data_IF_296930947170
#
_entry.id   IF_296930947170
#
_cell.length_a   1.000
_cell.length_b   1.000
_cell.length_c   1.000
_cell.angle_alpha   90.00
_cell.angle_beta   90.00
_cell.angle_gamma   90.00
#
_symmetry.space_group_name_H-M   'P 1'
#
loop_
_entity.id
_entity.type
_entity.pdbx_description
1 polymer ?
#
# COMPACT_ATOMS: atom_id res chain seq x y z
N UNK A 1 -41.26 54.00 -66.52
CA UNK A 1 -41.45 53.42 -64.87
C UNK A 1 -39.89 53.23 -64.17
N UNK A 2 -40.09 54.46 -63.25
CA UNK A 2 -38.78 54.84 -62.52
C UNK A 2 -39.47 55.34 -61.93
N UNK A 3 -38.64 55.19 -60.41
CA UNK A 3 -37.95 55.82 -59.19
C UNK A 3 -37.09 55.33 -58.64
N UNK A 4 -36.31 55.89 -58.20
CA UNK A 4 -35.52 55.81 -57.54
C UNK A 4 -34.76 56.65 -56.32
N UNK A 5 -34.21 56.23 -55.70
CA UNK A 5 -33.38 57.01 -54.03
C UNK A 5 -34.02 57.53 -53.30
N UNK A 6 -34.11 57.08 -51.69
CA UNK A 6 -32.95 57.38 -51.12
C UNK A 6 -33.20 58.83 -50.01
N UNK A 7 -33.32 58.86 -48.64
CA UNK A 7 -32.66 60.01 -48.19
C UNK A 7 -32.79 59.35 -46.53
N UNK A 8 -32.04 59.82 -45.70
CA UNK A 8 -31.98 59.64 -44.62
C UNK A 8 -32.44 61.07 -43.46
N UNK A 9 -32.25 60.66 -42.28
CA UNK A 9 -31.57 60.96 -41.22
C UNK A 9 -32.42 61.73 -39.78
N UNK A 10 -32.12 61.34 -39.21
CA UNK A 10 -32.32 62.21 -37.56
C UNK A 10 -33.32 61.74 -36.14
N UNK A 11 -33.01 61.26 -35.28
CA UNK A 11 -33.01 61.96 -34.21
C UNK A 11 -32.66 61.56 -32.82
N UNK A 12 -32.20 62.29 -31.93
CA UNK A 12 -31.39 62.14 -30.87
C UNK A 12 -32.39 61.75 -29.59
N UNK A 13 -31.29 61.86 -28.04
CA UNK A 13 -32.39 61.56 -27.07
C UNK A 13 -33.42 60.28 -26.73
N UNK A 14 -33.12 59.90 -25.16
CA UNK A 14 -32.72 60.19 -24.09
C UNK A 14 -32.22 58.76 -23.55
N UNK A 15 -32.43 60.29 -22.02
CA UNK A 15 -30.87 59.79 -20.97
C UNK A 15 -31.40 58.94 -19.79
N UNK A 16 -30.67 58.11 -19.69
CA UNK A 16 -30.75 57.26 -18.21
C UNK A 16 -31.83 57.38 -16.71
N UNK A 17 -32.00 55.96 -16.41
CA UNK A 17 -31.92 56.01 -14.82
C UNK A 17 -32.36 54.28 -14.46
N UNK A 18 -31.65 54.23 -13.38
CA UNK A 18 -31.75 52.77 -13.08
C UNK A 18 -32.16 51.43 -13.57
N UNK A 19 -31.68 50.27 -13.59
CA UNK A 19 -31.69 50.05 -11.77
C UNK A 19 -30.24 48.72 -11.53
N UNK A 20 -29.81 49.22 -10.34
CA UNK A 20 -29.14 48.35 -9.86
C UNK A 20 -29.11 46.85 -9.68
N UNK A 21 -28.08 46.06 -9.64
CA UNK A 21 -28.25 44.61 -9.35
C UNK A 21 -27.65 43.63 -10.23
N UNK A 22 -26.55 43.75 -10.06
CA UNK A 22 -25.25 42.97 -10.61
C UNK A 22 -23.88 42.32 -9.50
N UNK A 23 -24.40 41.63 -8.50
CA UNK A 23 -23.15 41.24 -7.64
C UNK A 23 -22.20 40.34 -8.34
N UNK A 24 -20.98 40.45 -8.27
CA UNK A 24 -19.87 39.37 -8.95
C UNK A 24 -20.22 38.29 -7.85
N UNK A 25 -20.39 37.57 -8.28
CA UNK A 25 -20.31 36.45 -7.87
C UNK A 25 -18.58 35.73 -7.62
N UNK A 26 -17.87 35.29 -6.18
CA UNK A 26 -17.16 35.29 -6.09
C UNK A 26 -16.64 33.49 -6.67
N UNK A 27 -16.36 33.39 -7.32
CA UNK A 27 -15.64 31.98 -7.39
C UNK A 27 -14.50 31.65 -6.64
N UNK A 28 -15.51 30.60 -5.48
CA UNK A 28 -14.94 30.28 -4.86
C UNK A 28 -13.23 28.91 -5.80
N UNK A 29 -12.20 29.75 -5.46
CA UNK A 29 -11.26 28.58 -6.27
C UNK A 29 -11.35 26.95 -5.46
N UNK A 30 -11.87 26.39 -6.01
CA UNK A 30 -12.02 25.07 -5.53
C UNK A 30 -10.36 24.46 -5.72
N UNK A 31 -9.30 24.70 -4.58
CA UNK A 31 -8.53 24.18 -4.93
C UNK A 31 -8.97 22.39 -5.26
N UNK A 32 -8.49 21.80 -6.84
CA UNK A 32 -7.74 20.67 -7.09
C UNK A 32 -6.72 20.09 -6.37
N UNK A 33 -7.06 20.06 -5.25
CA UNK A 33 -6.19 18.90 -4.27
C UNK A 33 -5.81 17.94 -5.35
N UNK A 34 -5.09 17.65 -6.04
CA UNK A 34 -4.46 16.39 -6.59
C UNK A 34 -4.34 16.01 -5.49
N UNK A 35 -4.32 14.82 -5.29
CA UNK A 35 -4.51 13.65 -4.05
C UNK A 35 -3.78 12.87 -5.11
N UNK A 36 -2.75 12.86 -5.14
CA UNK A 36 -1.90 12.02 -6.01
C UNK A 36 -1.65 11.14 -4.47
N UNK A 37 -2.31 9.63 -4.96
CA UNK A 37 -2.11 8.20 -4.43
C UNK A 37 -0.71 8.83 -4.06
N UNK A 38 -0.01 8.98 -3.13
CA UNK A 38 1.14 8.62 -2.78
C UNK A 38 1.51 7.27 -2.00
N UNK A 39 1.95 6.68 -2.95
CA UNK A 39 1.91 5.00 -2.39
C UNK A 39 2.45 5.29 -1.25
N UNK A 40 1.51 4.49 -0.51
CA UNK A 40 2.20 4.22 1.22
C UNK A 40 3.34 3.96 1.31
N UNK A 41 4.56 3.93 1.39
CA UNK A 41 5.78 3.59 2.41
C UNK A 41 5.61 2.75 3.18
N UNK A 42 5.87 1.58 3.72
CA UNK A 42 5.03 1.02 4.67
C UNK A 42 6.06 1.76 6.09
N UNK A 43 4.94 2.02 6.98
CA UNK A 43 5.98 2.28 7.81
C UNK A 43 5.98 1.92 8.77
N UNK A 44 7.38 1.18 8.35
CA UNK A 44 7.61 0.08 8.99
C UNK A 44 9.12 0.49 10.22
N UNK A 45 8.92 0.71 11.20
CA UNK A 45 10.16 1.15 11.73
C UNK A 45 10.15 0.55 12.49
N UNK A 46 11.97 0.21 12.45
CA UNK A 46 13.13 -0.60 12.85
C UNK A 46 13.96 0.17 13.45
N UNK A 47 14.38 -0.39 14.60
CA UNK A 47 15.12 0.15 16.00
C UNK A 47 16.34 -0.71 15.78
N UNK A 48 17.15 -0.84 16.66
CA UNK A 48 18.76 -1.41 16.98
C UNK A 48 18.04 -2.92 17.30
N UNK A 49 16.89 -3.06 18.03
CA UNK A 49 16.51 -4.52 18.47
C UNK A 49 15.11 -5.35 17.81
N UNK A 50 14.70 -4.63 17.19
CA UNK A 50 12.95 -4.73 16.36
C UNK A 50 12.54 -4.11 15.12
N UNK A 51 11.87 -4.90 14.55
CA UNK A 51 10.98 -4.34 13.58
C UNK A 51 9.36 -4.26 13.55
N UNK A 52 9.03 -2.90 13.71
CA UNK A 52 7.28 -2.75 13.92
C UNK A 52 6.71 -2.54 12.64
N UNK A 53 5.86 -3.12 12.77
CA UNK A 53 4.72 -3.04 11.19
C UNK A 53 3.19 -2.42 12.08
N UNK A 54 2.77 -1.26 11.61
CA UNK A 54 1.25 -1.20 12.21
C UNK A 54 1.06 -2.28 11.64
N UNK A 55 -0.14 -2.87 12.64
CA UNK A 55 -1.70 -4.08 12.28
C UNK A 55 -2.42 -3.08 11.21
N UNK A 56 -2.48 -1.46 11.16
CA UNK A 56 -3.46 -1.16 10.21
C UNK A 56 -2.99 -1.18 8.52
N UNK A 57 -1.59 -1.60 8.67
CA UNK A 57 -1.19 -2.10 7.46
C UNK A 57 -1.19 -3.44 7.24
N UNK A 58 -1.22 -4.18 7.81
CA UNK A 58 -1.39 -5.83 7.33
C UNK A 58 -2.99 -6.09 7.14
N UNK A 59 -2.87 -7.27 5.74
CA UNK A 59 -3.88 -7.08 5.24
C UNK A 59 -4.17 -8.77 4.62
N UNK A 60 -5.28 -9.10 4.31
CA UNK A 60 -4.92 -10.63 3.39
C UNK A 60 -4.01 -10.25 2.24
N UNK A 61 -4.21 -9.21 1.77
CA UNK A 61 -2.46 -9.64 0.93
C UNK A 61 -1.14 -9.37 1.80
N UNK A 62 -0.43 -10.50 1.01
CA UNK A 62 0.62 -10.72 1.18
C UNK A 62 1.81 -9.40 1.01
N UNK A 63 2.77 -9.11 2.28
CA UNK A 63 3.34 -8.02 1.71
C UNK A 63 4.86 -8.62 2.46
N UNK A 64 5.82 -8.29 1.53
CA UNK A 64 7.87 -8.31 1.59
C UNK A 64 8.05 -7.33 1.79
N UNK A 65 9.29 -7.74 3.13
CA UNK A 65 9.57 -7.09 3.49
C UNK A 65 11.32 -7.51 3.58
N UNK A 66 12.56 -6.26 3.34
CA UNK A 66 13.61 -6.84 3.25
C UNK A 66 14.29 -5.87 4.58
N UNK A 67 15.08 -6.41 5.62
CA UNK A 67 15.82 -5.84 6.31
C UNK A 67 17.24 -6.14 6.13
N UNK A 68 18.38 -5.50 6.47
CA UNK A 68 20.00 -5.48 6.27
C UNK A 68 20.86 -6.14 7.24
N UNK A 69 20.92 -7.52 7.40
CA UNK A 69 21.44 -7.41 8.55
C UNK A 69 23.32 -7.91 8.46
N UNK A 70 24.42 -7.34 8.78
CA UNK A 70 25.38 -7.72 8.47
C UNK A 70 25.94 -8.25 7.36
N UNK A 71 25.48 -7.47 6.53
CA UNK A 71 25.60 -7.56 4.99
C UNK A 71 24.68 -8.25 4.35
N UNK A 72 23.62 -9.17 4.77
CA UNK A 72 22.98 -10.22 4.43
C UNK A 72 21.24 -9.87 4.38
N UNK A 73 20.79 -9.55 2.86
CA UNK A 73 19.11 -9.16 2.70
C UNK A 73 18.84 -10.22 3.58
N UNK A 74 17.84 -9.85 4.72
CA UNK A 74 17.04 -10.93 5.27
C UNK A 74 15.32 -11.08 4.75
N UNK A 75 14.83 -11.57 3.78
CA UNK A 75 13.40 -11.19 3.67
C UNK A 75 12.49 -12.24 4.03
N UNK A 76 11.03 -11.25 4.61
CA UNK A 76 10.21 -11.71 5.51
C UNK A 76 8.71 -11.64 4.61
N UNK A 77 7.77 -12.07 4.79
CA UNK A 77 6.78 -11.92 4.50
C UNK A 77 5.81 -11.90 5.58
N UNK A 78 4.77 -10.83 5.33
CA UNK A 78 3.51 -10.97 6.33
C UNK A 78 2.25 -10.37 5.83
N UNK A 79 1.59 -11.28 6.48
CA UNK A 79 0.19 -11.83 5.78
C UNK A 79 -1.08 -11.80 6.95
N UNK A 80 -2.47 -11.19 7.01
CA UNK A 80 -3.44 -11.21 7.51
C UNK A 80 -4.00 -12.79 7.02
N UNK A 81 -4.45 -13.69 8.50
CA UNK A 81 -5.11 -14.55 8.06
C UNK A 81 -6.78 -14.66 7.80
N UNK A 82 -7.38 -15.41 8.00
CA UNK A 82 -9.11 -15.39 7.68
C UNK A 82 -9.48 -15.55 9.27
N UNK A 83 -8.80 -15.18 10.59
CA UNK A 83 -8.95 -15.24 12.01
C UNK A 83 -8.49 -14.03 12.27
N UNK A 84 -8.14 -13.09 11.29
CA UNK A 84 -7.77 -11.76 11.73
C UNK A 84 -6.25 -11.50 12.14
N UNK A 85 -5.93 -12.70 12.94
CA UNK A 85 -4.41 -12.70 13.35
C UNK A 85 -3.14 -13.01 12.22
N UNK A 86 -2.35 -11.48 12.02
CA UNK A 86 -1.16 -11.80 12.04
C UNK A 86 -0.22 -12.96 11.61
N UNK A 87 0.43 -13.14 10.50
CA UNK A 87 1.06 -14.36 9.79
C UNK A 87 2.48 -14.12 9.73
N UNK A 88 3.49 -14.35 10.08
CA UNK A 88 5.35 -14.01 9.61
C UNK A 88 5.51 -14.71 9.15
N UNK A 89 6.49 -15.34 7.95
CA UNK A 89 7.64 -16.25 7.62
C UNK A 89 8.85 -16.00 7.07
N UNK A 90 9.68 -16.16 6.77
CA UNK A 90 10.76 -15.87 5.80
C UNK A 90 10.02 -15.90 4.83
N UNK A 91 10.16 -14.71 3.39
CA UNK A 91 10.62 -15.65 2.67
C UNK A 91 11.33 -16.58 1.88
N UNK A 92 11.41 -17.97 2.41
CA UNK A 92 12.58 -18.80 2.44
C UNK A 92 11.72 -20.03 2.75
N UNK A 93 12.24 -21.13 2.12
CA UNK A 93 11.75 -22.49 2.26
C UNK A 93 12.96 -22.78 2.89
N UNK A 94 12.90 -23.83 4.27
CA UNK A 94 13.92 -24.07 4.94
C UNK A 94 14.83 -25.94 3.78
N UNK A 95 13.90 -26.01 2.69
CA UNK A 95 14.46 -27.06 2.11
C UNK A 95 14.73 -26.16 0.68
N UNK A 96 14.43 -25.42 -0.06
CA UNK A 96 14.15 -24.76 -1.33
C UNK A 96 15.30 -23.79 -0.99
N UNK A 97 15.19 -23.03 0.48
CA UNK A 97 15.97 -21.82 0.51
C UNK A 97 15.49 -21.10 0.49
N UNK A 98 15.89 -19.23 0.30
CA UNK A 98 15.27 -17.99 -0.07
C UNK A 98 15.27 -17.18 -1.24
N UNK A 99 16.53 -18.09 -2.15
CA UNK A 99 16.56 -17.87 -3.58
C UNK A 99 15.19 -16.90 -4.18
N UNK A 100 14.48 -18.31 -4.52
CA UNK A 100 12.91 -17.50 -5.38
C UNK A 100 11.67 -17.21 -4.30
N UNK A 101 12.28 -17.21 -3.08
CA UNK A 101 10.21 -17.09 -1.82
C UNK A 101 9.32 -17.86 -2.39
N UNK A 102 8.17 -17.18 -1.95
CA UNK A 102 6.56 -17.34 -2.55
C UNK A 102 6.36 -16.17 -3.07
N UNK A 103 5.04 -16.90 -3.52
CA UNK A 103 3.73 -15.25 -4.55
C UNK A 103 2.11 -15.89 -3.40
N UNK A 104 1.81 -15.04 -3.41
CA UNK A 104 0.56 -15.30 -2.69
C UNK A 104 -0.14 -15.53 -4.09
N UNK A 105 -1.11 -16.83 -3.84
CA UNK A 105 -2.81 -17.30 -5.10
C UNK A 105 -3.53 -17.57 -4.31
N UNK A 106 -4.97 -16.56 -4.05
CA UNK A 106 -5.58 -16.27 -3.51
C UNK A 106 -5.32 -16.79 -1.87
N UNK A 107 -5.95 -17.78 -0.92
CA UNK A 107 -5.94 -18.15 0.39
C UNK A 107 -4.42 -19.09 0.55
N UNK A 108 -3.94 -18.78 -0.13
CA UNK A 108 -2.34 -19.63 -0.46
C UNK A 108 -0.93 -18.70 -0.51
N UNK A 109 -0.10 -19.13 -0.49
CA UNK A 109 1.44 -19.27 -0.14
C UNK A 109 2.01 -20.44 -1.02
N UNK A 110 2.41 -19.81 -2.50
CA UNK A 110 3.17 -21.10 -3.41
C UNK A 110 4.99 -21.06 -3.25
N UNK A 111 5.09 -21.48 -3.45
CA UNK A 111 6.94 -21.72 -3.07
C UNK A 111 6.85 -22.11 -4.74
N UNK A 112 7.75 -20.41 -4.83
CA UNK A 112 8.01 -20.16 -6.27
C UNK A 112 9.24 -20.94 -6.98
N UNK A 113 9.90 -22.02 -5.76
CA UNK A 113 10.87 -22.77 -6.33
C UNK A 113 10.37 -24.30 -6.94
N UNK A 114 9.28 -24.92 -6.03
CA UNK A 114 8.54 -26.52 -6.36
C UNK A 114 7.40 -26.49 -6.58
N UNK A 115 6.48 -25.36 -6.26
CA UNK A 115 5.25 -24.52 -6.66
C UNK A 115 4.76 -25.51 -5.40
N UNK A 116 4.89 -25.91 -4.36
CA UNK A 116 3.85 -26.28 -3.15
C UNK A 116 3.37 -25.06 -2.60
N UNK A 117 2.27 -24.95 -2.06
CA UNK A 117 1.03 -24.69 -1.62
C UNK A 117 0.51 -24.71 -0.17
N UNK A 118 0.79 -24.16 0.27
CA UNK A 118 0.54 -23.67 1.92
C UNK A 118 -0.68 -22.19 2.24
N UNK A 119 -2.02 -22.95 2.93
CA UNK A 119 -2.57 -22.37 3.35
C UNK A 119 -2.02 -21.27 4.42
N UNK A 120 -2.76 -19.51 4.24
CA UNK A 120 -1.95 -18.54 5.26
C UNK A 120 -2.58 -19.11 6.51
N UNK A 121 -3.73 -19.49 6.84
CA UNK A 121 -3.57 -19.55 8.05
C UNK A 121 -3.10 -20.83 9.07
N UNK A 122 -2.31 -22.09 8.28
CA UNK A 122 -1.42 -22.69 8.89
C UNK A 122 0.14 -22.25 9.16
N UNK A 123 0.05 -21.24 8.38
CA UNK A 123 1.22 -20.05 9.10
C UNK A 123 1.33 -19.89 10.52
N UNK A 124 3.07 -19.78 10.85
CA UNK A 124 2.90 -20.05 12.12
C UNK A 124 2.14 -21.10 13.57
N UNK A 125 1.05 -21.64 12.76
CA UNK A 125 0.14 -22.80 13.50
C UNK A 125 0.73 -24.15 13.18
N UNK A 126 0.85 -24.15 12.05
CA UNK A 126 1.14 -25.53 12.03
C UNK A 126 3.05 -26.08 11.39
N UNK A 127 3.13 -25.44 10.61
CA UNK A 127 4.71 -25.52 10.39
C UNK A 127 5.69 -24.64 11.59
N UNK A 128 5.50 -25.20 13.10
CA UNK A 128 6.08 -24.97 13.96
C UNK A 128 7.67 -25.24 13.86
N UNK A 129 8.24 -26.42 13.34
CA UNK A 129 9.11 -26.81 12.93
C UNK A 129 9.78 -27.89 11.94
N UNK A 130 10.63 -27.55 10.65
CA UNK A 130 11.32 -28.45 9.96
C UNK A 130 10.01 -28.64 8.62
N UNK A 131 10.59 -29.11 7.81
CA UNK A 131 10.63 -29.30 6.13
C UNK A 131 10.28 -28.25 5.07
N UNK A 132 9.60 -28.72 3.90
CA UNK A 132 9.62 -28.10 2.80
C UNK A 132 8.29 -27.19 3.19
N UNK A 133 8.44 -26.09 3.75
CA UNK A 133 7.36 -24.92 4.49
C UNK A 133 8.09 -23.50 4.31
N UNK A 134 7.08 -22.74 4.20
CA UNK A 134 7.37 -20.97 4.66
C UNK A 134 8.37 -21.30 5.82
N UNK A 135 9.19 -20.53 5.96
CA UNK A 135 10.47 -21.02 7.59
C UNK A 135 9.78 -19.70 8.66
N UNK A 136 8.94 -20.04 9.36
CA UNK A 136 8.39 -19.79 10.42
C UNK A 136 9.17 -18.10 11.61
N UNK A 137 8.68 -17.40 11.34
CA UNK A 137 9.33 -15.83 11.60
C UNK A 137 8.39 -15.75 12.99
N UNK A 138 8.79 -15.55 14.57
CA UNK A 138 8.40 -15.40 15.21
C UNK A 138 7.96 -13.81 15.12
N UNK A 139 6.61 -13.79 15.93
CA UNK A 139 6.49 -11.94 15.95
C UNK A 139 5.23 -11.99 17.47
N UNK A 140 5.32 -10.53 18.11
CA UNK A 140 4.85 -10.25 18.93
C UNK A 140 3.61 -9.31 18.54
N UNK A 141 2.01 -9.38 19.40
CA UNK A 141 1.40 -7.70 18.71
C UNK A 141 1.31 -7.50 20.06
N UNK A 142 2.06 -6.13 19.86
CA UNK A 142 2.20 -5.05 21.15
C UNK A 142 1.67 -3.99 20.38
N UNK A 143 0.63 -2.95 21.28
CA UNK A 143 0.84 -1.43 21.09
C UNK A 143 0.09 -0.74 19.57
N UNK A 144 -0.78 -2.14 18.88
CA UNK A 144 -0.86 -1.87 17.85
C UNK A 144 0.16 -2.41 16.39
N UNK A 145 1.03 -2.81 16.71
CA UNK A 145 2.07 -3.44 16.22
C UNK A 145 2.28 -4.50 15.69
N UNK A 146 2.48 -5.09 14.95
CA UNK A 146 3.19 -6.62 14.60
C UNK A 146 4.76 -6.69 14.69
N UNK A 147 5.41 -6.65 15.67
CA UNK A 147 6.78 -6.36 16.58
C UNK A 147 7.26 -7.97 16.12
N UNK A 148 8.69 -7.92 15.65
CA UNK A 148 9.89 -8.91 15.42
C UNK A 148 10.66 -8.54 15.42
N UNK A 149 11.82 -9.76 16.27
CA UNK A 149 12.95 -9.15 16.95
C UNK A 149 13.85 -9.43 15.52
N UNK A 150 15.18 -8.61 15.99
CA UNK A 150 16.14 -8.53 14.43
C UNK A 150 17.18 -9.92 14.82
N UNK A 151 17.00 -10.16 16.23
CA UNK A 151 17.51 -11.66 16.79
C UNK A 151 17.04 -12.52 16.01
N UNK A 152 16.11 -12.66 15.92
CA UNK A 152 15.33 -13.96 15.20
C UNK A 152 15.11 -13.54 13.58
N UNK A 153 15.27 -12.84 13.03
CA UNK A 153 15.33 -12.40 11.31
C UNK A 153 17.15 -12.64 11.02
N UNK A 154 18.12 -12.37 12.71
CA UNK A 154 19.43 -12.79 12.03
C UNK A 154 19.77 -14.13 12.07
N UNK A 155 18.95 -15.16 13.02
CA UNK A 155 18.66 -16.05 13.38
C UNK A 155 18.41 -17.22 11.51
N UNK A 156 17.41 -16.52 10.84
CA UNK A 156 16.90 -16.84 9.32
C UNK A 156 18.15 -16.83 8.30
N UNK A 157 19.14 -15.90 8.33
CA UNK A 157 19.89 -15.62 7.38
C UNK A 157 20.94 -16.58 6.71
N UNK A 158 20.43 -17.65 7.09
CA UNK A 158 21.14 -19.04 6.79
C UNK A 158 20.32 -19.68 5.78
N UNK A 159 18.84 -19.38 5.38
CA UNK A 159 18.32 -19.33 4.12
C UNK A 159 18.73 -18.75 2.96
N UNK A 160 19.40 -17.60 3.11
CA UNK A 160 19.87 -16.91 2.29
C UNK A 160 20.92 -16.84 1.95
#
# INVERSE_FOLDING_TARGET
MSNKQIAAVAFILVVAAAWMFVKPGQANAISAANSQAQGTTPSVTSDSNTVKIPLSEVSASMRKYTENLDGASVRYIVVLGSDGQPRTAFDACEVCGGAKGYRQEGSELVCNNCGKAFRVDDLGAKNTAGGCWPVNLPHKVEGGYVVIAKSDLSAGKRYF
#
